data_IF_894772223692
#
_entry.id   IF_894772223692
#
_cell.length_a   1.000
_cell.length_b   1.000
_cell.length_c   1.000
_cell.angle_alpha   90.00
_cell.angle_beta   90.00
_cell.angle_gamma   90.00
#
_symmetry.space_group_name_H-M   'P 1'
#
loop_
_entity.id
_entity.type
_entity.pdbx_description
1 polymer ?
#
# COMPACT_ATOMS: atom_id res chain seq x y z
N UNK A 1 -14.21 -3.97 4.37
CA UNK A 1 -13.76 -3.44 5.72
C UNK A 1 -12.40 -4.31 6.03
N UNK A 2 -11.25 -3.52 6.15
CA UNK A 2 -10.26 -4.59 6.85
C UNK A 2 -10.37 -4.67 8.50
N UNK A 3 -9.79 -5.54 8.85
CA UNK A 3 -9.58 -6.05 10.21
C UNK A 3 -7.83 -5.94 10.58
N UNK A 4 -7.34 -4.74 11.18
CA UNK A 4 -5.85 -4.95 11.26
C UNK A 4 -5.68 -5.44 12.64
N UNK A 5 -4.54 -5.85 12.97
CA UNK A 5 -3.68 -5.81 13.92
C UNK A 5 -4.51 -7.35 15.58
N UNK A 6 -4.89 -8.09 14.44
CA UNK A 6 -5.17 -9.78 15.42
C UNK A 6 -4.05 -9.88 15.88
N UNK A 7 -3.79 -8.88 17.07
CA UNK A 7 -2.12 -9.60 17.84
C UNK A 7 -0.98 -9.16 17.13
N UNK A 8 -0.86 -8.91 15.54
CA UNK A 8 0.78 -8.20 15.39
C UNK A 8 0.37 -7.26 14.82
N UNK A 9 1.75 -6.78 14.83
CA UNK A 9 2.26 -5.33 14.31
C UNK A 9 1.85 -5.16 12.94
N UNK A 10 1.05 -3.76 12.64
CA UNK A 10 0.83 -3.23 11.28
C UNK A 10 1.78 -2.03 10.70
N UNK A 11 2.27 -2.15 9.77
CA UNK A 11 2.50 -1.19 9.31
C UNK A 11 1.11 -0.30 8.06
N UNK A 12 1.16 0.72 8.36
CA UNK A 12 -0.33 1.60 7.18
C UNK A 12 0.67 2.16 6.98
N UNK A 13 0.99 1.94 5.19
CA UNK A 13 1.27 3.21 4.08
C UNK A 13 0.30 3.87 3.62
N UNK A 14 0.11 5.21 3.98
CA UNK A 14 -0.81 6.56 3.01
C UNK A 14 0.11 6.58 1.63
N UNK A 15 -0.27 6.49 0.69
CA UNK A 15 0.18 6.58 -0.40
C UNK A 15 -1.16 7.40 -1.27
N UNK A 16 -0.54 7.74 -2.31
CA UNK A 16 -1.43 8.48 -3.91
C UNK A 16 -0.68 7.62 -5.38
N UNK A 17 -1.79 7.28 -5.76
CA UNK A 17 -1.34 6.77 -7.54
C UNK A 17 -0.23 7.62 -7.92
N UNK A 18 -0.16 9.38 -7.82
CA UNK A 18 0.36 10.59 -8.04
C UNK A 18 1.04 11.24 -7.76
N UNK A 19 1.60 10.69 -6.03
CA UNK A 19 2.62 10.66 -5.06
C UNK A 19 3.97 9.75 -5.95
N UNK A 20 4.95 10.14 -6.64
CA UNK A 20 5.89 9.73 -6.94
C UNK A 20 6.91 8.60 -6.05
N UNK A 21 7.24 9.05 -4.89
CA UNK A 21 7.88 9.25 -3.61
C UNK A 21 7.30 7.57 -2.68
N UNK A 22 6.07 7.97 -2.97
CA UNK A 22 4.88 6.90 -2.24
C UNK A 22 5.13 5.36 -3.30
N UNK A 23 5.43 5.51 -4.51
CA UNK A 23 5.50 4.55 -5.64
C UNK A 23 6.73 3.84 -5.35
N UNK A 24 7.86 4.51 -4.72
CA UNK A 24 9.02 3.97 -4.47
C UNK A 24 9.34 3.27 -3.03
N UNK A 25 8.16 3.70 -1.98
CA UNK A 25 8.24 3.07 -0.80
C UNK A 25 7.67 1.85 -1.02
N UNK A 26 6.64 1.83 -1.66
CA UNK A 26 5.73 0.30 -2.20
C UNK A 26 6.38 -0.14 -2.91
N UNK A 27 7.02 -0.05 -3.85
CA UNK A 27 8.64 -0.90 -3.94
C UNK A 27 9.29 -1.18 -3.38
N UNK A 28 9.56 -0.24 -2.70
CA UNK A 28 10.92 -1.02 -1.27
C UNK A 28 9.89 -2.30 -0.70
N UNK A 29 8.58 -1.94 -0.43
CA UNK A 29 8.19 -3.03 0.69
C UNK A 29 7.75 -4.34 0.08
N UNK A 30 7.41 -4.25 -1.42
CA UNK A 30 7.43 -5.36 -2.71
C UNK A 30 8.63 -6.39 -2.36
N UNK A 31 10.05 -5.32 -2.46
CA UNK A 31 10.91 -6.10 -2.90
C UNK A 31 11.42 -7.03 -1.20
N UNK A 32 10.68 -6.29 -0.01
CA UNK A 32 11.14 -6.68 1.48
C UNK A 32 10.23 -7.78 1.71
N UNK A 33 9.45 -8.19 0.51
CA UNK A 33 7.99 -9.04 1.25
C UNK A 33 8.43 -10.33 2.60
N UNK A 34 9.87 -11.09 1.56
CA UNK A 34 9.95 -12.00 2.41
C UNK A 34 10.38 -11.97 4.28
N UNK A 35 11.35 -10.66 4.51
CA UNK A 35 11.74 -10.46 5.67
C UNK A 35 10.62 -9.74 6.36
N UNK A 36 10.07 -8.97 5.80
CA UNK A 36 8.29 -8.36 6.25
C UNK A 36 7.81 -9.63 7.12
N UNK A 37 7.21 -10.54 6.28
CA UNK A 37 6.38 -11.70 6.49
C UNK A 37 7.46 -12.51 7.35
N UNK A 38 8.40 -12.77 7.32
CA UNK A 38 9.76 -12.97 8.38
C UNK A 38 8.96 -12.93 9.65
N UNK A 39 9.51 -11.17 9.78
CA UNK A 39 8.77 -10.56 11.18
C UNK A 39 7.75 -10.60 11.84
N UNK A 40 7.06 -11.23 11.03
CA UNK A 40 5.12 -11.18 11.40
C UNK A 40 4.50 -9.92 11.22
N UNK A 41 5.07 -9.14 10.59
CA UNK A 41 4.03 -7.15 10.41
C UNK A 41 3.18 -7.82 9.06
N UNK A 42 1.76 -7.13 9.19
CA UNK A 42 1.06 -7.33 8.47
C UNK A 42 1.25 -5.46 7.96
N UNK A 43 1.08 -5.42 6.18
CA UNK A 43 1.12 -4.53 5.67
C UNK A 43 -0.06 -3.51 5.15
N UNK A 44 -0.17 -2.85 5.19
CA UNK A 44 -1.46 -2.44 4.28
C UNK A 44 -1.23 -0.68 3.92
N UNK A 45 -1.91 -0.66 2.32
CA UNK A 45 -1.17 0.06 1.94
C UNK A 45 -2.86 0.81 1.33
N UNK A 46 -2.84 2.07 2.31
CA UNK A 46 -3.98 2.99 2.18
C UNK A 46 -4.58 3.97 1.38
N UNK A 47 -4.92 4.04 -0.05
CA UNK A 47 -5.03 5.22 -0.89
C UNK A 47 -5.75 6.23 -0.32
N UNK A 48 -5.17 7.21 -0.84
CA UNK A 48 -5.98 8.57 -0.45
C UNK A 48 -6.50 9.14 -1.61
N UNK A 49 -6.29 8.67 -2.65
CA UNK A 49 -6.87 9.04 -4.31
C UNK A 49 -8.59 8.90 -3.96
N UNK A 50 -9.08 9.88 -4.57
CA UNK A 50 -10.76 10.05 -4.66
C UNK A 50 -11.36 10.34 -3.17
N UNK A 51 -10.35 11.01 -1.94
CA UNK A 51 -10.73 11.76 -0.36
C UNK A 51 -10.57 13.63 -0.87
N UNK A 52 -11.24 14.11 -2.00
CA UNK A 52 -11.56 15.11 -2.25
C UNK A 52 -10.09 15.93 -3.16
N UNK A 53 -9.60 15.26 -3.83
CA UNK A 53 -7.79 15.67 -4.23
C UNK A 53 -7.87 14.98 -5.48
N UNK A 54 -8.73 16.17 -6.88
CA UNK A 54 -8.67 15.71 -8.15
C UNK A 54 -7.68 15.07 -9.23
N UNK A 55 -6.52 14.72 -8.14
CA UNK A 55 -5.30 14.49 -8.71
C UNK A 55 -4.83 13.07 -8.76
N UNK A 56 -5.95 12.49 -8.44
CA UNK A 56 -5.79 11.13 -8.44
C UNK A 56 -7.54 10.44 -7.88
N UNK A 57 -6.90 9.03 -8.46
CA UNK A 57 -8.50 8.69 -8.75
C UNK A 57 -8.43 6.82 -8.23
N UNK A 58 -9.49 6.20 -7.47
CA UNK A 58 -9.33 4.66 -6.86
C UNK A 58 -8.79 3.65 -8.43
N UNK A 59 -9.04 3.65 -9.91
CA UNK A 59 -8.72 3.58 -10.55
C UNK A 59 -6.98 3.73 -11.06
N UNK A 60 -6.75 4.59 -11.03
CA UNK A 60 -5.01 4.99 -10.58
C UNK A 60 -4.17 4.11 -10.08
N UNK A 61 -5.17 3.87 -9.02
CA UNK A 61 -4.64 3.57 -7.89
C UNK A 61 -4.08 2.39 -7.91
N UNK A 62 -5.35 1.16 -8.49
CA UNK A 62 -5.22 0.31 -8.68
C UNK A 62 -4.19 -0.29 -10.00
N UNK A 63 -4.49 0.39 -10.49
CA UNK A 63 -3.43 0.53 -12.23
C UNK A 63 -2.24 0.58 -11.45
N UNK A 64 -2.01 0.91 -10.31
CA UNK A 64 0.02 1.80 -10.13
C UNK A 64 0.00 0.33 -8.95
N UNK A 65 -0.83 -0.52 -8.04
CA UNK A 65 -0.65 -1.80 -7.58
C UNK A 65 -0.52 -2.81 -8.35
N UNK A 66 -0.95 -2.87 -9.29
CA UNK A 66 -1.59 -3.96 -10.24
C UNK A 66 0.42 -4.16 -10.96
N UNK A 67 0.67 -3.07 -11.53
CA UNK A 67 2.13 -2.94 -11.93
C UNK A 67 3.42 -3.14 -11.21
N UNK A 68 2.74 -2.69 -10.03
CA UNK A 68 4.03 -2.59 -9.12
C UNK A 68 4.01 -4.43 -8.74
N UNK A 69 2.95 -4.88 -8.58
CA UNK A 69 2.37 -6.61 -8.31
C UNK A 69 2.50 -6.62 -7.17
N UNK A 70 2.10 -5.40 -6.66
CA UNK A 70 1.95 -5.11 -5.25
C UNK A 70 1.36 -6.30 -4.19
N UNK A 71 2.39 -7.13 -3.13
CA UNK A 71 2.08 -8.03 -2.59
C UNK A 71 1.26 -8.74 -0.86
N UNK A 72 0.78 -7.11 -0.74
CA UNK A 72 -0.28 -6.68 0.53
C UNK A 72 -1.26 -6.53 0.16
N UNK A 73 -2.04 -6.37 1.42
CA UNK A 73 -3.71 -5.64 1.66
C UNK A 73 -2.88 -4.46 1.11
N UNK A 74 -4.25 -4.11 -0.05
CA UNK A 74 -4.49 -2.38 -0.42
C UNK A 74 -5.59 -2.04 -0.83
N UNK A 75 -6.13 -0.84 -0.08
CA UNK A 75 -7.70 -0.63 0.10
C UNK A 75 -7.73 1.04 -0.62
#
# INVERSE_FOLDING_TARGET
SVRLGAGKPVLLNLWASWCAPCLVELGGLRDREGEIREAGIEVVALSVDGLGDERGNRAAASAALEKLNFPFVAV
#
